data_IF_446556471181
#
_entry.id   IF_446556471181
#
_cell.length_a   1.000
_cell.length_b   1.000
_cell.length_c   1.000
_cell.angle_alpha   90.00
_cell.angle_beta   90.00
_cell.angle_gamma   90.00
#
_symmetry.space_group_name_H-M   'P 1'
#
loop_
_entity.id
_entity.type
_entity.pdbx_description
1 polymer ?
#
# COMPACT_ATOMS: atom_id res chain seq x y z
N UNK A 1 88.03 -12.67 -10.02
CA UNK A 1 86.85 -11.93 -10.48
C UNK A 1 85.66 -12.69 -10.74
N UNK A 2 85.15 -12.47 -9.38
CA UNK A 2 83.64 -13.05 -9.11
C UNK A 2 82.26 -12.63 -8.98
N UNK A 3 81.31 -12.99 -10.34
CA UNK A 3 80.20 -12.19 -10.09
C UNK A 3 78.99 -12.55 -9.20
N UNK A 4 78.54 -12.06 -8.16
CA UNK A 4 77.55 -12.56 -7.28
C UNK A 4 76.06 -11.96 -8.16
N UNK A 5 75.14 -12.52 -7.98
CA UNK A 5 74.09 -12.78 -8.59
C UNK A 5 72.74 -12.50 -7.45
N UNK A 6 72.49 -11.32 -7.51
CA UNK A 6 71.28 -11.44 -6.07
C UNK A 6 69.91 -11.71 -7.50
N UNK A 7 69.33 -12.67 -6.79
CA UNK A 7 67.97 -13.23 -6.77
C UNK A 7 67.18 -12.40 -6.08
N UNK A 8 66.50 -11.25 -6.20
CA UNK A 8 65.34 -11.06 -5.78
C UNK A 8 64.42 -11.97 -5.87
N UNK A 9 63.64 -12.48 -4.42
CA UNK A 9 62.08 -12.70 -4.56
C UNK A 9 61.21 -12.02 -4.34
N UNK A 10 60.51 -11.51 -5.43
CA UNK A 10 58.97 -10.65 -5.15
C UNK A 10 58.40 -11.46 -4.55
N UNK A 11 57.64 -11.51 -3.33
CA UNK A 11 56.59 -12.06 -2.35
C UNK A 11 55.34 -11.21 -3.13
N UNK A 12 54.47 -11.68 -3.85
CA UNK A 12 53.34 -11.49 -4.00
C UNK A 12 52.05 -11.85 -2.94
N UNK A 13 52.17 -10.75 -2.02
CA UNK A 13 51.19 -10.52 -0.96
C UNK A 13 49.39 -10.61 -1.89
N UNK A 14 48.75 -11.79 -1.83
CA UNK A 14 47.51 -11.87 -1.96
C UNK A 14 46.60 -11.48 -1.74
N UNK A 15 46.66 -10.47 -1.24
CA UNK A 15 45.15 -9.74 -0.48
C UNK A 15 43.35 -10.46 -1.16
N UNK A 16 43.11 -11.12 -0.58
CA UNK A 16 41.45 -11.87 -0.97
C UNK A 16 40.68 -10.85 -0.03
N UNK A 17 40.05 -10.02 -1.01
CA UNK A 17 39.46 -9.17 -0.54
C UNK A 17 37.94 -10.01 -0.26
N UNK A 18 37.54 -10.51 0.89
CA UNK A 18 36.11 -11.01 1.17
C UNK A 18 35.22 -10.04 1.17
N UNK A 19 34.86 -9.74 0.14
CA UNK A 19 33.57 -9.23 -0.43
C UNK A 19 32.63 -10.20 0.98
N UNK A 20 31.87 -9.64 1.87
CA UNK A 20 30.99 -9.87 2.82
C UNK A 20 29.58 -9.23 2.01
N UNK A 21 29.51 -10.70 1.05
CA UNK A 21 27.53 -10.22 0.85
C UNK A 21 26.68 -10.03 2.04
N UNK A 22 26.53 -8.74 2.48
CA UNK A 22 25.49 -8.34 3.22
C UNK A 22 24.84 -9.41 3.02
N UNK A 23 23.91 -9.90 3.17
CA UNK A 23 22.72 -11.21 3.33
C UNK A 23 21.90 -10.27 3.05
N UNK A 24 20.55 -9.91 2.11
CA UNK A 24 19.43 -9.59 2.19
C UNK A 24 18.87 -10.10 3.24
N UNK A 25 18.40 -9.12 4.49
CA UNK A 25 17.04 -9.84 5.63
C UNK A 25 16.51 -10.29 4.96
N UNK A 26 15.95 -11.60 5.04
CA UNK A 26 14.71 -11.98 4.64
C UNK A 26 13.50 -11.24 4.88
N UNK A 27 12.78 -11.13 3.92
CA UNK A 27 11.36 -10.44 3.81
C UNK A 27 10.64 -10.72 4.81
N UNK A 28 10.20 -10.17 5.99
CA UNK A 28 9.02 -10.45 7.25
C UNK A 28 7.83 -10.76 6.24
N UNK A 29 7.50 -12.34 6.49
CA UNK A 29 6.42 -12.49 5.74
C UNK A 29 5.52 -13.19 6.99
N UNK A 30 4.10 -13.65 6.17
CA UNK A 30 3.02 -14.30 7.42
C UNK A 30 1.80 -14.31 6.78
N UNK A 31 1.01 -14.92 6.94
CA UNK A 31 -0.44 -14.95 6.91
C UNK A 31 -1.33 -14.96 8.29
N UNK A 32 -1.87 -14.13 8.90
CA UNK A 32 -2.80 -13.44 9.57
C UNK A 32 -3.92 -13.70 9.27
N UNK A 33 -4.79 -14.20 10.15
CA UNK A 33 -6.08 -14.40 10.53
C UNK A 33 -6.74 -12.63 10.86
N UNK A 34 -7.61 -12.37 9.92
CA UNK A 34 -8.46 -10.42 10.50
C UNK A 34 -9.82 -11.30 10.79
N UNK A 35 -10.56 -11.87 10.56
CA UNK A 35 -11.93 -12.44 10.79
C UNK A 35 -12.21 -13.40 10.17
N UNK A 36 -13.04 -14.54 10.98
CA UNK A 36 -13.33 -15.49 10.11
C UNK A 36 -12.46 -16.38 9.00
N UNK A 37 -12.95 -16.16 8.08
CA UNK A 37 -12.04 -16.80 6.81
C UNK A 37 -11.26 -15.62 5.98
N UNK A 38 -11.01 -14.62 6.62
CA UNK A 38 -10.79 -13.14 6.05
C UNK A 38 -9.36 -13.23 6.54
N UNK A 39 -8.10 -13.56 5.79
CA UNK A 39 -6.46 -13.04 6.42
C UNK A 39 -5.85 -12.31 5.94
N UNK A 40 -4.63 -11.88 6.23
CA UNK A 40 -3.69 -10.67 5.43
C UNK A 40 -2.66 -11.63 5.46
N UNK A 41 -1.69 -11.58 4.17
CA UNK A 41 -0.85 -11.80 4.26
C UNK A 41 0.36 -10.89 4.33
N UNK A 42 1.21 -10.62 4.14
CA UNK A 42 2.58 -10.09 4.60
C UNK A 42 3.65 -10.26 3.94
N UNK A 43 4.35 -9.28 3.25
CA UNK A 43 5.44 -9.05 2.97
C UNK A 43 6.11 -7.84 3.28
N UNK A 44 7.04 -7.65 4.54
CA UNK A 44 7.62 -6.45 5.13
C UNK A 44 6.51 -5.41 5.79
N UNK A 45 6.57 -4.07 5.31
CA UNK A 45 5.39 -3.17 5.31
C UNK A 45 4.15 -3.60 4.37
N UNK A 46 3.93 -4.23 3.80
CA UNK A 46 2.76 -4.45 2.66
C UNK A 46 2.05 -5.88 3.02
N UNK A 47 0.92 -5.24 2.36
CA UNK A 47 -0.30 -6.59 3.01
C UNK A 47 -1.47 -6.75 1.66
N UNK A 48 -1.33 -8.15 1.59
CA UNK A 48 -2.51 -8.20 0.71
C UNK A 48 -3.59 -8.95 1.37
N UNK A 49 -5.09 -9.08 0.89
CA UNK A 49 -6.17 -10.26 1.34
C UNK A 49 -6.06 -11.00 0.93
N UNK A 50 -6.65 -12.32 1.50
CA UNK A 50 -6.99 -13.69 1.42
C UNK A 50 -8.49 -13.73 2.22
N UNK A 51 -9.26 -14.21 0.80
CA UNK A 51 -10.73 -14.61 1.48
C UNK A 51 -10.85 -15.76 1.03
N UNK A 52 -10.85 -16.83 2.28
CA UNK A 52 -11.46 -18.45 1.54
C UNK A 52 -12.55 -18.52 1.80
N UNK A 53 -13.32 -18.79 0.55
CA UNK A 53 -14.64 -19.34 0.17
C UNK A 53 -15.01 -20.67 0.17
N UNK A 54 -15.72 -21.11 -0.45
CA UNK A 54 -16.73 -22.84 -0.31
C UNK A 54 -15.69 -23.07 -2.15
N UNK A 55 -15.57 -21.93 -2.73
CA UNK A 55 -15.71 -22.01 -4.41
C UNK A 55 -14.02 -22.11 -4.41
N UNK A 56 -13.22 -21.67 -3.45
CA UNK A 56 -12.02 -21.28 -3.87
C UNK A 56 -11.23 -20.12 -2.70
N UNK A 57 -10.36 -19.32 -3.11
CA UNK A 57 -9.61 -18.26 -2.61
C UNK A 57 -9.89 -16.95 -3.50
N UNK A 58 -10.05 -15.63 -3.18
CA UNK A 58 -9.79 -14.29 -3.81
C UNK A 58 -8.77 -13.77 -3.03
N UNK A 59 -7.91 -13.59 -3.91
CA UNK A 59 -6.84 -12.64 -3.45
C UNK A 59 -6.85 -11.44 -3.60
N UNK A 60 -6.44 -10.52 -3.30
CA UNK A 60 -6.69 -9.13 -3.10
C UNK A 60 -5.12 -8.36 -3.26
N UNK A 61 -4.36 -7.35 -4.03
CA UNK A 61 -3.39 -7.41 -4.37
C UNK A 61 -2.41 -8.82 -4.24
N UNK A 62 -1.03 -8.16 -4.79
CA UNK A 62 0.15 -9.30 -5.08
C UNK A 62 1.39 -8.86 -4.37
N UNK A 63 1.31 -7.68 -4.19
CA UNK A 63 2.27 -6.93 -3.43
C UNK A 63 3.71 -7.04 -4.56
N UNK A 64 4.24 -8.39 -4.92
CA UNK A 64 5.04 -8.25 -5.82
C UNK A 64 5.45 -9.93 -6.10
N UNK A 65 6.37 -10.19 -7.00
CA UNK A 65 6.66 -11.52 -7.38
C UNK A 65 6.93 -12.37 -6.52
N UNK A 66 7.87 -12.00 -5.70
CA UNK A 66 8.52 -12.88 -5.10
C UNK A 66 7.41 -13.01 -3.41
N UNK A 67 6.46 -12.30 -2.98
CA UNK A 67 5.82 -12.89 -2.17
C UNK A 67 4.56 -13.27 -2.79
N UNK A 68 3.83 -13.37 -3.93
CA UNK A 68 3.22 -14.01 -4.39
C UNK A 68 3.69 -15.39 -4.52
N UNK A 69 5.19 -15.69 -4.70
CA UNK A 69 5.56 -17.17 -4.79
C UNK A 69 5.55 -17.62 -3.36
N UNK A 70 5.77 -16.56 -2.77
CA UNK A 70 5.69 -17.00 -1.16
C UNK A 70 4.89 -17.52 -0.92
N UNK A 71 3.62 -16.57 -1.18
CA UNK A 71 1.89 -16.90 -0.87
C UNK A 71 1.43 -18.23 -1.38
N UNK A 72 1.74 -18.56 -2.46
CA UNK A 72 1.84 -19.88 -3.56
C UNK A 72 2.29 -20.90 -3.06
N UNK A 73 3.36 -20.91 -2.66
CA UNK A 73 4.02 -22.21 -1.28
C UNK A 73 3.45 -22.45 0.02
N UNK A 74 2.58 -21.15 0.26
CA UNK A 74 2.74 -21.24 2.06
C UNK A 74 0.72 -21.15 2.08
N UNK A 75 -0.15 -21.47 0.79
CA UNK A 75 -1.34 -20.77 0.88
C UNK A 75 -2.23 -21.96 1.81
N UNK A 76 -1.39 -23.40 1.65
CA UNK A 76 -2.01 -24.52 1.79
C UNK A 76 -1.71 -24.57 3.81
N UNK A 77 -1.38 -23.87 4.46
CA UNK A 77 -1.62 -23.32 5.83
C UNK A 77 -2.33 -22.99 6.22
N UNK A 78 -3.55 -22.22 5.37
CA UNK A 78 -4.47 -21.98 5.70
C UNK A 78 -5.88 -22.62 5.24
N UNK A 79 -5.72 -23.84 3.62
CA UNK A 79 -6.43 -23.89 3.09
C UNK A 79 -5.78 -24.74 1.93
N UNK A 80 -6.37 -25.49 1.20
CA UNK A 80 -5.87 -26.47 0.50
C UNK A 80 -7.13 -26.23 -1.09
N UNK A 81 -7.14 -25.16 -1.34
CA UNK A 81 -8.01 -24.25 -1.92
C UNK A 81 -7.47 -23.44 -3.07
N UNK A 82 -7.93 -23.86 -4.22
CA UNK A 82 -6.82 -23.15 -5.24
C UNK A 82 -7.04 -21.65 -4.92
N UNK A 83 -6.74 -20.56 -5.71
CA UNK A 83 -6.57 -19.24 -6.25
C UNK A 83 -7.60 -19.12 -7.31
N UNK A 84 -8.79 -18.34 -7.07
CA UNK A 84 -9.97 -18.70 -8.26
C UNK A 84 -9.93 -17.23 -8.96
N UNK A 85 -9.96 -16.06 -7.99
CA UNK A 85 -9.79 -15.02 -8.51
C UNK A 85 -8.60 -13.75 -8.18
N UNK A 86 -8.30 -12.93 -8.36
CA UNK A 86 -7.56 -11.76 -8.30
C UNK A 86 -8.26 -10.61 -8.18
N UNK A 87 -8.34 -10.04 -7.27
CA UNK A 87 -8.62 -8.32 -6.99
C UNK A 87 -7.35 -7.67 -7.21
N UNK A 88 -7.26 -6.82 -8.10
CA UNK A 88 -6.62 -5.32 -8.06
C UNK A 88 -6.78 -4.14 -7.14
N UNK A 89 -6.83 -4.24 -6.07
CA UNK A 89 -7.24 -2.75 -5.26
C UNK A 89 -6.79 -1.21 -6.43
N UNK A 90 -5.86 -0.85 -6.83
CA UNK A 90 -5.00 -0.28 -7.88
C UNK A 90 -4.25 -0.90 -8.57
N UNK A 91 -3.57 -0.16 -9.07
CA UNK A 91 -2.34 -0.05 -10.09
C UNK A 91 -0.73 0.11 -9.64
N UNK A 92 -1.21 0.66 -8.67
CA UNK A 92 0.65 0.96 -8.22
C UNK A 92 1.42 -0.24 -8.13
N UNK A 93 2.85 -0.49 -8.28
CA UNK A 93 3.43 -1.64 -8.64
C UNK A 93 3.66 -2.08 -7.02
N UNK A 94 3.68 -1.42 -5.94
CA UNK A 94 3.83 -2.18 -4.50
C UNK A 94 2.94 -2.72 -4.22
N UNK A 95 1.78 -3.40 -5.12
CA UNK A 95 0.97 -3.87 -4.64
C UNK A 95 0.21 -4.51 -5.77
N UNK A 96 0.40 -4.01 -7.02
CA UNK A 96 -0.29 -5.27 -8.08
C UNK A 96 1.18 -5.68 -8.35
N UNK A 97 2.09 -5.77 -8.40
CA UNK A 97 3.09 -6.59 -9.17
C UNK A 97 2.77 -8.13 -8.68
N UNK A 98 3.39 -8.72 -9.44
CA UNK A 98 3.08 -10.72 -9.35
C UNK A 98 1.90 -11.19 -9.50
N UNK A 99 1.33 -10.30 -10.05
CA UNK A 99 0.04 -11.34 -10.40
C UNK A 99 0.12 -12.70 -11.24
N UNK A 100 0.81 -12.40 -12.10
CA UNK A 100 1.37 -13.24 -12.89
C UNK A 100 1.93 -14.58 -12.38
N UNK A 101 2.13 -14.98 -10.83
CA UNK A 101 1.97 -16.06 -10.19
C UNK A 101 0.40 -16.51 -10.31
N UNK A 102 -0.49 -16.14 -10.46
CA UNK A 102 -1.45 -16.60 -10.30
C UNK A 102 -2.69 -16.40 -11.29
N UNK A 103 -2.57 -15.42 -12.29
CA UNK A 103 -3.31 -14.95 -13.00
C UNK A 103 -3.80 -15.88 -14.33
N UNK A 104 -3.14 -17.42 -14.15
CA UNK A 104 -3.45 -17.92 -15.17
C UNK A 104 -4.39 -19.32 -14.89
N UNK A 105 -5.67 -18.76 -15.75
CA UNK A 105 -7.18 -19.98 -15.57
C UNK A 105 -7.98 -19.30 -14.77
N UNK A 106 -7.27 -17.89 -13.99
CA UNK A 106 -8.53 -17.37 -13.02
C UNK A 106 -9.35 -15.77 -13.61
N UNK A 107 -9.91 -15.46 -12.39
CA UNK A 107 -10.65 -14.10 -12.78
C UNK A 107 -9.89 -13.02 -12.67
N UNK A 108 -9.49 -11.97 -13.49
CA UNK A 108 -8.70 -11.04 -12.66
C UNK A 108 -9.39 -9.41 -12.80
N UNK A 109 -10.23 -9.13 -11.76
CA UNK A 109 -10.69 -7.91 -11.47
C UNK A 109 -9.84 -6.44 -11.27
N UNK A 110 -10.00 -5.28 -12.04
CA UNK A 110 -10.23 -4.30 -11.64
C UNK A 110 -10.90 -3.23 -12.07
N UNK A 111 -10.55 -1.95 -11.53
CA UNK A 111 -11.37 -0.99 -12.03
C UNK A 111 -11.68 -0.28 -13.64
N UNK A 112 -12.36 0.07 -13.95
CA UNK A 112 -12.05 0.19 -15.30
C UNK A 112 -11.20 1.11 -15.81
N UNK A 113 -10.17 2.61 -14.80
CA UNK A 113 -9.48 3.29 -15.00
C UNK A 113 -7.74 2.87 -14.93
N UNK A 114 -8.32 1.53 -13.95
CA UNK A 114 -6.92 0.90 -14.36
C UNK A 114 -6.29 0.44 -16.18
N UNK A 115 -4.67 0.70 -16.19
CA UNK A 115 -4.02 0.19 -17.06
C UNK A 115 -4.36 -1.01 -17.78
N UNK A 116 -4.49 -1.01 -18.95
CA UNK A 116 -4.89 -2.14 -19.43
C UNK A 116 -4.72 -3.66 -19.08
N UNK A 117 -2.80 -3.54 -18.96
CA UNK A 117 -2.06 -4.65 -17.75
C UNK A 117 -1.70 -4.18 -16.59
N UNK A 118 -1.65 -4.33 -15.84
CA UNK A 118 -0.64 -4.02 -14.53
C UNK A 118 0.59 -5.25 -14.63
N UNK A 119 1.56 -4.62 -14.60
CA UNK A 119 2.73 -5.80 -14.36
C UNK A 119 2.93 -7.03 -15.51
N UNK A 120 2.63 -6.74 -16.37
CA UNK A 120 1.92 -7.81 -17.66
C UNK A 120 0.82 -8.62 -17.40
N UNK A 121 -0.49 -8.41 -16.84
CA UNK A 121 -0.98 -8.71 -16.15
C UNK A 121 -2.92 -8.16 -16.75
N UNK A 122 -3.80 -8.42 -17.81
CA UNK A 122 -4.21 -7.59 -18.03
C UNK A 122 -5.55 -8.04 -17.48
N UNK A 123 -6.20 -7.07 -16.82
CA UNK A 123 -7.73 -7.73 -16.15
C UNK A 123 -8.62 -7.79 -16.84
N UNK A 124 -9.35 -9.47 -16.68
CA UNK A 124 -10.35 -10.09 -17.38
C UNK A 124 -11.65 -9.56 -17.84
N UNK A 125 -11.81 -8.97 -16.03
CA UNK A 125 -13.25 -8.01 -15.65
C UNK A 125 -12.75 -6.96 -15.22
N UNK A 126 -13.73 -5.73 -16.05
CA UNK A 126 -13.79 -3.87 -15.20
C UNK A 126 -15.08 -4.11 -14.99
N UNK A 127 -15.13 -3.11 -13.85
CA UNK A 127 -16.23 -2.55 -13.71
C UNK A 127 -16.04 -0.87 -13.15
N UNK A 128 -17.02 0.08 -12.89
CA UNK A 128 -17.40 1.23 -12.86
C UNK A 128 -16.99 1.79 -11.46
N UNK A 129 -18.69 1.80 -11.24
CA UNK A 129 -18.61 2.51 -9.68
C UNK A 129 -18.86 1.42 -8.69
N UNK A 130 -18.99 0.33 -9.09
CA UNK A 130 -19.60 -0.70 -8.35
C UNK A 130 -19.34 -2.22 -8.37
N UNK A 131 -19.28 -2.88 -7.78
CA UNK A 131 -19.17 -4.35 -8.51
C UNK A 131 -19.14 -5.34 -6.89
N UNK A 132 -20.33 -6.21 -6.87
CA UNK A 132 -20.07 -7.47 -5.99
C UNK A 132 -20.30 -8.82 -6.93
N UNK A 133 -19.11 -9.51 -5.78
CA UNK A 133 -18.98 -10.61 -6.10
C UNK A 133 -19.10 -11.82 -5.12
N UNK A 134 -20.17 -12.76 -5.37
CA UNK A 134 -21.08 -13.49 -4.32
C UNK A 134 -19.92 -14.96 -4.99
N UNK A 135 -19.27 -15.47 -4.12
CA UNK A 135 -18.81 -16.90 -3.91
C UNK A 135 -18.47 -17.70 -2.92
N UNK A 136 -19.39 -19.16 -3.32
CA UNK A 136 -18.74 -19.88 -2.01
C UNK A 136 -19.17 -19.51 -0.55
N UNK A 137 -20.25 -18.97 -0.16
CA UNK A 137 -20.80 -17.94 0.72
C UNK A 137 -20.41 -16.77 1.31
N UNK A 138 -19.64 -16.13 0.88
CA UNK A 138 -19.01 -14.91 0.78
C UNK A 138 -19.98 -13.84 -0.37
N UNK A 139 -19.97 -12.92 0.23
CA UNK A 139 -20.44 -11.21 -0.61
C UNK A 139 -19.11 -10.51 -0.60
N UNK A 140 -18.12 -9.80 -1.47
CA UNK A 140 -17.36 -8.89 -2.05
C UNK A 140 -17.61 -7.64 -2.74
N UNK A 141 -18.14 -6.94 -1.84
CA UNK A 141 -18.29 -5.30 -2.43
C UNK A 141 -17.01 -4.87 -3.00
N UNK A 142 -16.92 -4.57 -4.02
CA UNK A 142 -16.06 -3.84 -4.72
C UNK A 142 -16.52 -1.81 -4.97
N UNK A 143 -15.76 -0.79 -4.31
CA UNK A 143 -16.55 0.07 -4.61
C UNK A 143 -15.23 0.85 -5.02
N UNK A 144 -15.14 1.83 -6.04
CA UNK A 144 -14.18 3.25 -6.27
C UNK A 144 -14.89 4.22 -5.74
N UNK A 145 -13.34 4.50 -5.29
CA UNK A 145 -13.11 5.64 -4.37
C UNK A 145 -13.10 7.16 -4.78
N UNK A 146 -13.30 6.81 -6.03
CA UNK A 146 -12.57 8.50 -7.08
C UNK A 146 -11.87 8.79 -7.42
N UNK A 147 -10.86 9.70 -7.87
CA UNK A 147 -9.76 9.83 -8.20
C UNK A 147 -8.88 10.50 -7.25
N UNK A 148 -7.29 10.42 -6.59
CA UNK A 148 -6.83 11.16 -5.57
C UNK A 148 -6.08 10.15 -5.37
N UNK A 149 -5.49 9.34 -4.41
CA UNK A 149 -4.81 8.65 -4.76
C UNK A 149 -4.57 7.23 -5.79
N UNK A 150 -4.04 7.92 -6.82
CA UNK A 150 -4.40 7.29 -7.78
C UNK A 150 -6.16 7.31 -8.48
N UNK A 151 -6.16 6.46 -9.77
CA UNK A 151 -7.18 7.01 -10.50
C UNK A 151 -8.07 5.40 -10.08
N UNK A 152 -7.48 4.94 -9.77
CA UNK A 152 -8.54 3.31 -9.96
C UNK A 152 -8.79 2.53 -8.62
N UNK A 153 -7.87 3.55 -7.58
CA UNK A 153 -8.13 2.56 -6.27
C UNK A 153 -9.61 2.57 -5.52
N UNK A 154 -10.12 1.10 -5.07
CA UNK A 154 -11.32 0.61 -4.55
C UNK A 154 -10.59 0.46 -3.22
N UNK A 155 -12.16 0.39 -2.48
CA UNK A 155 -12.26 -0.53 -0.92
C UNK A 155 -13.15 -1.46 -1.33
N UNK A 156 -12.71 -2.89 -0.40
CA UNK A 156 -12.98 -4.34 -0.91
C UNK A 156 -13.85 -4.84 0.73
N UNK A 157 -14.95 -4.68 0.44
CA UNK A 157 -15.78 -5.08 2.02
C UNK A 157 -16.04 -6.47 1.72
N UNK A 158 -15.88 -7.57 2.75
CA UNK A 158 -15.86 -8.95 2.54
C UNK A 158 -17.46 -9.39 3.72
N UNK A 159 -18.45 -9.88 3.58
CA UNK A 159 -19.18 -10.31 3.88
C UNK A 159 -19.66 -11.78 4.58
N UNK A 160 -19.57 -12.05 5.35
CA UNK A 160 -20.52 -11.66 6.78
C UNK A 160 -19.86 -11.29 7.75
N UNK A 161 -18.45 -11.22 7.37
CA UNK A 161 -17.24 -10.50 8.34
C UNK A 161 -17.01 -8.99 8.41
N UNK A 162 -17.55 -8.72 7.66
CA UNK A 162 -17.54 -6.99 7.96
C UNK A 162 -16.23 -6.49 7.51
N UNK A 163 -15.17 -6.97 6.88
CA UNK A 163 -13.82 -6.47 6.93
C UNK A 163 -14.02 -5.92 5.84
N UNK A 164 -13.19 -4.14 5.66
CA UNK A 164 -12.34 -3.63 4.80
C UNK A 164 -11.60 -3.86 4.30
N UNK A 165 -11.17 -4.10 3.56
CA UNK A 165 -9.50 -4.26 2.99
C UNK A 165 -9.55 -2.67 2.11
N UNK A 166 -8.63 -1.72 2.64
CA UNK A 166 -8.76 -0.56 2.14
C UNK A 166 -7.26 -0.48 1.84
N UNK A 167 -6.44 -0.03 0.90
CA UNK A 167 -5.23 0.59 0.52
C UNK A 167 -4.79 1.80 1.02
N UNK A 168 -3.80 2.51 -0.13
CA UNK A 168 -3.03 3.53 0.15
C UNK A 168 -4.21 4.68 0.64
N UNK A 169 -5.46 4.73 0.79
CA UNK A 169 -6.92 6.15 0.63
C UNK A 169 -6.13 6.43 2.58
N UNK A 170 -5.81 5.22 3.38
CA UNK A 170 -5.89 5.37 4.64
C UNK A 170 -5.36 4.12 5.57
N UNK A 171 -4.84 4.50 6.37
CA UNK A 171 -4.66 3.58 7.57
C UNK A 171 -4.42 4.20 8.84
N UNK A 172 -5.10 2.60 9.47
CA UNK A 172 -5.73 3.40 11.06
C UNK A 172 -4.29 3.90 11.94
N UNK A 173 -4.67 4.78 12.24
CA UNK A 173 -3.20 5.86 13.19
C UNK A 173 -1.82 5.99 12.08
N UNK A 174 -1.54 6.41 11.37
CA UNK A 174 -0.40 6.35 10.61
C UNK A 174 -0.58 7.66 9.67
N UNK A 175 0.39 8.06 8.98
CA UNK A 175 0.25 9.45 8.63
C UNK A 175 0.20 9.04 6.92
N UNK A 176 -0.35 9.35 6.21
CA UNK A 176 -0.26 9.56 4.71
C UNK A 176 1.62 9.11 4.02
N UNK A 177 1.51 8.69 2.79
CA UNK A 177 3.21 8.66 2.55
C UNK A 177 3.75 9.50 2.12
N UNK A 178 4.68 9.74 2.97
CA UNK A 178 5.61 10.97 2.41
C UNK A 178 5.08 12.36 2.09
N UNK A 179 5.53 13.07 1.03
CA UNK A 179 5.15 14.19 0.63
C UNK A 179 3.71 14.37 -0.88
N UNK A 180 3.12 12.97 -0.25
CA UNK A 180 1.82 12.57 -1.05
C UNK A 180 2.29 12.63 -2.65
N UNK A 181 2.86 11.95 -3.43
CA UNK A 181 3.47 12.21 -4.50
C UNK A 181 2.87 12.33 -5.21
N UNK A 182 2.36 12.63 -6.83
CA UNK A 182 1.45 12.81 -7.96
C UNK A 182 0.07 11.99 -7.14
N UNK A 183 0.15 12.46 -6.67
CA UNK A 183 -1.72 12.55 -5.48
C UNK A 183 -2.46 13.55 -6.11
N UNK A 184 -3.97 13.99 -6.53
CA UNK A 184 -4.74 15.03 -6.24
C UNK A 184 -5.12 14.56 -4.40
N UNK A 185 -4.98 15.74 -4.09
CA UNK A 185 -4.81 15.37 -2.50
C UNK A 185 -6.82 16.37 -2.09
N UNK A 186 -6.92 16.92 -2.54
CA UNK A 186 -8.19 16.99 -2.86
C UNK A 186 -8.98 15.59 -2.92
N UNK A 187 -9.05 15.40 -4.07
CA UNK A 187 -9.69 13.73 -4.38
C UNK A 187 -9.27 13.00 -3.41
N UNK A 188 -8.49 13.06 -2.74
CA UNK A 188 -7.59 11.87 -1.95
C UNK A 188 -8.57 11.93 -0.82
N UNK A 189 -8.90 13.39 0.13
CA UNK A 189 -9.85 13.38 1.29
C UNK A 189 -11.26 12.85 0.65
N UNK A 190 -11.79 13.59 -0.62
CA UNK A 190 -12.98 12.59 -0.76
C UNK A 190 -12.67 11.36 -0.48
N UNK A 191 -12.05 10.65 -1.11
CA UNK A 191 -11.89 9.12 -1.12
C UNK A 191 -11.71 9.10 0.36
N UNK A 192 -11.66 9.02 1.36
CA UNK A 192 -11.50 8.86 2.77
C UNK A 192 -12.93 9.57 3.10
N UNK A 193 -13.68 10.47 2.43
CA UNK A 193 -15.02 10.50 3.03
C UNK A 193 -15.82 9.58 2.63
N UNK A 194 -15.74 9.29 1.23
CA UNK A 194 -16.32 8.01 0.76
C UNK A 194 -16.22 6.54 1.40
N UNK A 195 -14.95 6.15 2.12
CA UNK A 195 -14.75 5.15 2.93
C UNK A 195 -15.72 5.15 4.08
N UNK A 196 -15.88 6.33 4.54
CA UNK A 196 -16.59 5.95 5.69
C UNK A 196 -18.11 6.40 5.30
N UNK A 197 -18.66 6.35 4.24
CA UNK A 197 -20.14 5.72 3.84
C UNK A 197 -20.18 4.43 3.72
N UNK A 198 -18.88 3.92 3.65
CA UNK A 198 -18.85 2.15 3.44
C UNK A 198 -19.68 1.63 4.64
N UNK A 199 -20.41 0.43 4.62
CA UNK A 199 -20.72 -0.56 6.12
C UNK A 199 -19.48 -1.36 6.58
N UNK A 200 -18.75 -1.16 7.43
CA UNK A 200 -18.03 -2.67 7.88
C UNK A 200 -17.58 -2.17 9.30
N UNK A 201 -16.97 -2.99 10.01
CA UNK A 201 -16.28 -2.90 11.59
C UNK A 201 -14.89 -2.82 11.51
N UNK A 202 -14.50 -3.90 10.71
CA UNK A 202 -12.91 -3.89 10.60
C UNK A 202 -12.53 -3.31 9.67
N UNK A 203 -11.67 -2.79 9.93
CA UNK A 203 -10.56 -1.88 8.75
C UNK A 203 -9.41 -2.69 8.51
N UNK A 204 -9.03 -3.24 7.57
CA UNK A 204 -7.91 -4.17 7.33
C UNK A 204 -6.99 -3.30 6.44
N UNK A 205 -6.22 -2.59 6.66
CA UNK A 205 -5.05 -1.31 5.71
C UNK A 205 -3.94 -2.39 5.04
N UNK A 206 -3.81 -2.03 3.85
CA UNK A 206 -2.79 -2.55 3.05
C UNK A 206 -1.38 -2.01 4.07
N UNK A 207 -1.11 -0.93 4.58
CA UNK A 207 -0.02 -0.56 5.50
C UNK A 207 -0.26 -0.60 6.81
N UNK A 208 -0.26 -1.27 7.71
CA UNK A 208 0.19 -0.66 9.37
C UNK A 208 -0.92 -2.13 9.63
N UNK A 209 -1.05 -2.05 10.84
CA UNK A 209 -2.43 -2.55 11.85
C UNK A 209 -3.87 -2.54 12.00
N UNK A 210 -3.93 -3.62 12.14
CA UNK A 210 -5.92 -3.76 11.51
C UNK A 210 -6.26 -3.14 12.31
N UNK A 211 -7.33 -1.86 11.95
CA UNK A 211 -8.76 -1.30 13.07
C UNK A 211 -9.87 -1.14 12.81
N UNK A 212 -10.16 0.02 12.98
CA UNK A 212 -11.84 -0.40 12.92
C UNK A 212 -12.24 1.07 12.04
N UNK A 213 -13.54 1.07 11.38
CA UNK A 213 -14.09 2.27 11.00
C UNK A 213 -13.86 3.46 11.21
N UNK A 214 -13.56 3.87 12.78
CA UNK A 214 -13.50 5.13 13.34
C UNK A 214 -12.17 5.62 12.96
N UNK A 215 -10.96 5.17 12.77
CA UNK A 215 -9.81 4.93 12.17
C UNK A 215 -9.81 5.82 10.83
N UNK A 216 -10.49 5.34 9.78
CA UNK A 216 -11.03 6.09 8.46
C UNK A 216 -11.56 7.71 8.99
N UNK A 217 -12.64 7.95 9.82
CA UNK A 217 -12.82 8.97 10.35
C UNK A 217 -11.94 9.80 10.75
N UNK A 218 -10.56 9.46 11.76
CA UNK A 218 -9.72 10.27 12.05
C UNK A 218 -8.42 10.56 10.87
N UNK A 219 -8.43 9.71 9.86
CA UNK A 219 -7.36 9.52 9.08
C UNK A 219 -8.05 10.99 8.00
N UNK A 220 -9.48 11.20 8.39
CA UNK A 220 -9.91 12.38 7.19
C UNK A 220 -9.63 13.47 8.06
N UNK A 221 -9.72 13.49 8.91
CA UNK A 221 -9.80 14.95 10.22
C UNK A 221 -8.48 15.04 10.05
N UNK A 222 -6.90 14.21 10.25
CA UNK A 222 -5.99 15.07 10.03
C UNK A 222 -5.82 15.04 8.46
N UNK A 223 -5.84 14.88 7.48
CA UNK A 223 -5.55 15.45 6.13
C UNK A 223 -6.41 16.56 5.86
N UNK A 224 -7.77 16.98 6.51
CA UNK A 224 -8.25 18.33 6.62
C UNK A 224 -8.07 19.05 7.45
N UNK A 225 -6.87 18.99 8.82
CA UNK A 225 -6.41 19.85 9.58
C UNK A 225 -5.61 20.23 8.49
N UNK A 226 -4.51 19.12 8.42
CA UNK A 226 -3.17 19.53 7.33
C UNK A 226 -3.56 20.42 6.81
N UNK A 227 -4.49 20.16 6.09
CA UNK A 227 -4.56 21.24 4.28
C UNK A 227 -5.38 22.76 5.15
N UNK A 228 -6.07 22.68 5.70
CA UNK A 228 -7.03 23.81 6.46
C UNK A 228 -5.41 24.53 6.95
N UNK A 229 -4.33 24.15 8.24
CA UNK A 229 -3.38 24.88 8.42
C UNK A 229 -2.57 25.04 7.43
N UNK A 230 -1.79 23.96 6.43
CA UNK A 230 -0.99 24.92 5.53
C UNK A 230 -1.57 25.44 4.52
N UNK A 231 -3.24 25.62 4.06
CA UNK A 231 -3.48 26.72 2.72
C UNK A 231 -3.98 28.04 3.66
N UNK A 232 -3.96 28.01 4.87
CA UNK A 232 -4.23 29.64 5.99
C UNK A 232 -2.45 30.49 6.07
N UNK A 233 -1.75 29.18 6.21
CA UNK A 233 0.00 29.63 6.41
C UNK A 233 -0.06 30.55 5.30
N UNK A 234 -0.02 29.84 4.29
CA UNK A 234 0.31 29.83 2.98
C UNK A 234 -0.17 31.09 2.50
N UNK A 235 -1.42 31.73 2.80
CA UNK A 235 -2.53 32.73 2.24
C UNK A 235 -1.91 34.07 3.68
N UNK A 236 -1.25 33.47 4.34
CA UNK A 236 -0.71 34.52 5.53
C UNK A 236 0.56 34.44 4.65
N UNK A 237 1.35 34.42 3.80
CA UNK A 237 2.45 34.82 3.22
C UNK A 237 3.92 33.69 4.10
N UNK A 238 3.95 33.20 5.04
CA UNK A 238 4.57 32.37 5.29
C UNK A 238 5.15 31.15 4.40
N UNK A 239 6.39 31.46 4.63
CA UNK A 239 7.73 29.77 3.89
C UNK A 239 6.93 28.76 4.24
N UNK A 240 7.16 27.68 3.25
CA UNK A 240 7.14 26.39 3.90
C UNK A 240 8.07 25.94 4.79
N UNK A 241 9.01 26.53 5.32
CA UNK A 241 9.99 25.74 6.20
C UNK A 241 9.52 26.90 7.44
N UNK A 242 8.56 27.69 7.68
CA UNK A 242 8.05 28.07 8.90
C UNK A 242 6.63 27.25 8.77
N UNK A 243 6.04 27.18 8.05
CA UNK A 243 4.78 25.63 8.13
C UNK A 243 5.37 24.58 8.77
N UNK A 244 6.64 24.35 8.48
CA UNK A 244 7.21 23.18 8.87
C UNK A 244 7.23 22.96 10.56
N UNK A 245 7.99 24.28 10.80
CA UNK A 245 8.27 24.75 12.15
C UNK A 245 7.29 24.95 13.10
N UNK A 246 6.01 25.49 12.69
CA UNK A 246 4.65 25.62 13.21
C UNK A 246 3.68 24.82 13.15
N UNK A 247 3.75 23.94 12.26
CA UNK A 247 2.37 23.09 11.81
C UNK A 247 2.93 21.42 12.56
N UNK A 248 2.26 21.02 14.20
CA UNK A 248 3.14 20.57 14.97
C UNK A 248 1.67 19.17 14.62
N UNK A 249 0.21 19.58 14.44
CA UNK A 249 -0.71 18.33 14.40
C UNK A 249 -0.16 17.17 15.81
N UNK A 250 -0.05 18.21 16.80
CA UNK A 250 0.29 16.86 18.22
C UNK A 250 -0.92 16.29 18.04
N UNK A 251 -2.10 16.59 18.05
CA UNK A 251 -2.87 15.42 18.30
C UNK A 251 -2.82 13.66 17.63
N UNK A 252 -2.25 13.82 16.60
CA UNK A 252 -1.37 12.72 16.14
C UNK A 252 -0.04 12.13 16.41
N UNK A 253 0.27 12.47 17.39
CA UNK A 253 1.83 12.13 17.47
C UNK A 253 2.20 10.84 18.17
N UNK A 254 1.04 10.12 18.44
CA UNK A 254 1.27 9.13 18.76
C UNK A 254 0.99 8.27 17.43
N UNK A 255 0.43 8.94 16.31
CA UNK A 255 0.84 7.92 14.75
C UNK A 255 1.88 7.33 14.36
N UNK A 256 1.80 6.37 13.92
CA UNK A 256 2.94 5.90 12.83
C UNK A 256 3.27 6.48 11.57
N UNK A 257 4.97 6.81 11.58
CA UNK A 257 5.48 7.56 10.72
C UNK A 257 5.23 8.97 11.02
N UNK A 258 4.93 9.48 12.24
CA UNK A 258 4.59 11.15 12.67
C UNK A 258 5.98 12.16 12.51
N UNK A 259 6.86 11.09 13.52
CA UNK A 259 8.15 11.92 13.12
C UNK A 259 8.95 11.75 11.95
N UNK A 260 8.99 11.18 10.91
CA UNK A 260 9.57 10.80 9.81
C UNK A 260 8.22 11.41 8.74
N UNK A 261 6.99 11.50 8.99
CA UNK A 261 6.21 11.97 7.33
C UNK A 261 5.52 13.05 7.59
N UNK A 262 5.54 14.11 9.27
CA UNK A 262 4.86 15.47 9.09
C UNK A 262 5.54 15.68 8.54
N UNK A 263 6.57 16.63 8.60
CA UNK A 263 7.42 17.28 7.42
C UNK A 263 6.99 17.09 6.40
N UNK A 264 7.14 15.95 5.45
CA UNK A 264 6.95 15.89 4.01
C UNK A 264 5.45 15.61 3.93
N UNK A 265 4.42 15.45 4.56
CA UNK A 265 2.83 16.08 4.44
C UNK A 265 2.89 17.43 4.47
N UNK A 266 3.16 18.28 5.19
CA UNK A 266 3.23 19.44 5.30
C UNK A 266 3.88 20.52 4.12
N UNK A 267 5.36 19.64 3.49
CA UNK A 267 5.67 20.23 2.02
C UNK A 267 5.20 19.78 0.87
N UNK A 268 4.52 18.71 0.94
CA UNK A 268 3.57 17.97 -0.15
C UNK A 268 1.98 18.80 -0.49
N UNK A 269 1.42 18.87 1.23
CA UNK A 269 0.02 19.64 0.95
C UNK A 269 0.74 21.33 0.43
N UNK A 270 1.69 21.87 0.45
CA UNK A 270 1.65 22.99 0.52
C UNK A 270 2.28 23.07 -1.58
N UNK A 271 2.67 21.97 -1.59
CA UNK A 271 3.32 21.85 -3.14
C UNK A 271 1.85 21.92 -3.50
N UNK A 272 0.97 20.88 -3.65
CA UNK A 272 -0.51 20.51 -3.95
C UNK A 272 -1.27 21.83 -4.01
N UNK A 273 -1.45 22.55 -3.18
CA UNK A 273 -2.02 23.57 -3.05
C UNK A 273 -1.60 25.32 -3.80
N UNK A 274 -0.20 25.52 -3.70
CA UNK A 274 0.16 26.25 -4.60
C UNK A 274 0.37 25.40 -6.22
N UNK A 275 0.10 24.44 -6.41
CA UNK A 275 0.56 24.20 -8.27
C UNK A 275 -0.97 23.60 -8.53
N UNK A 276 -1.95 23.80 -7.44
CA UNK A 276 -3.23 23.63 -8.20
C UNK A 276 -4.15 25.03 -7.99
N UNK A 277 -3.20 26.00 -7.82
CA UNK A 277 -3.86 27.62 -8.01
C UNK A 277 -4.69 27.80 -6.95
N UNK A 278 -4.56 27.35 -5.93
CA UNK A 278 -5.30 27.46 -4.65
C UNK A 278 -4.62 28.46 -3.63
N UNK A 279 -3.49 28.76 -3.80
CA UNK A 279 -2.93 29.96 -3.09
C UNK A 279 -1.93 30.56 -4.57
N UNK A 280 -2.54 31.94 -4.55
CA UNK A 280 -1.54 32.96 -5.23
C UNK A 280 0.05 33.19 -5.54
#
# INVERSE_FOLDING_TARGET
MTKILLRLLAIAAAAAFAMTVAGAQDAKRGITNVAGDVYRFQNNFHFGLLVVTDEGVVLVDTINTDASQWLKDNLNTITDKPVTHLIYSHSHLDHASGGQVFADGIEVIAHANAPDAIDGVAPTKRFDDIHTLNIGGKTIELTWLGEGHGKDLIAVVVRPENVAFITDAASPKRLPFRDMPNSNIDGWIDQVRKIETLDFEIFAPAHGNVGVKADAIDARIYMEMLRAQVLTGLKAGKSVDELVSTIMLDDFSDWGQYDTWREPNIRGMARFLTESGQVN
#
